data_IF_971759338542
#
_entry.id   IF_971759338542
#
_cell.length_a   1.000
_cell.length_b   1.000
_cell.length_c   1.000
_cell.angle_alpha   90.00
_cell.angle_beta   90.00
_cell.angle_gamma   90.00
#
_symmetry.space_group_name_H-M   'P 1'
#
loop_
_entity.id
_entity.type
_entity.pdbx_description
1 polymer ?
#
# COMPACT_ATOMS: atom_id res chain seq x y z
N UNK A 1 18.29 31.14 7.19
CA UNK A 1 18.56 29.90 8.32
C UNK A 1 17.74 28.82 8.18
N UNK A 2 17.42 28.05 7.65
CA UNK A 2 16.57 27.11 7.90
C UNK A 2 16.51 26.67 9.43
N UNK A 3 14.92 26.72 9.92
CA UNK A 3 14.91 26.50 11.18
C UNK A 3 15.12 24.95 11.49
N UNK A 4 16.43 24.45 12.45
CA UNK A 4 16.20 23.21 13.02
C UNK A 4 14.76 22.39 13.37
N UNK A 5 14.13 21.65 12.50
CA UNK A 5 13.45 21.20 12.68
C UNK A 5 13.02 20.40 13.84
N UNK A 6 13.10 20.52 15.36
CA UNK A 6 12.33 20.11 16.48
C UNK A 6 12.25 18.77 16.38
N UNK A 7 12.40 17.71 16.81
CA UNK A 7 11.80 16.08 16.74
C UNK A 7 11.36 15.94 18.13
N UNK A 8 10.55 15.61 17.97
CA UNK A 8 9.35 14.74 17.76
C UNK A 8 8.31 15.93 17.24
N UNK A 9 7.62 16.13 15.95
CA UNK A 9 6.97 17.09 15.60
C UNK A 9 5.19 16.40 15.79
N UNK A 10 4.90 17.31 17.11
CA UNK A 10 3.41 17.11 17.08
C UNK A 10 2.60 17.36 15.77
N UNK A 11 1.82 16.52 15.37
CA UNK A 11 0.71 17.06 14.02
C UNK A 11 -0.21 17.78 14.25
N UNK A 12 -0.94 18.66 13.73
CA UNK A 12 -2.37 19.37 14.27
C UNK A 12 -3.23 18.76 13.99
N UNK A 13 -3.52 17.71 13.43
CA UNK A 13 -4.64 16.90 12.63
C UNK A 13 -4.96 15.63 13.03
N UNK A 14 -5.40 15.08 13.34
CA UNK A 14 -5.06 12.97 13.62
C UNK A 14 -5.23 12.79 12.18
N UNK A 15 -4.90 11.63 11.83
CA UNK A 15 -4.91 10.84 10.22
C UNK A 15 -5.98 9.65 10.60
N UNK A 16 -7.38 10.12 10.22
CA UNK A 16 -8.02 9.24 10.51
C UNK A 16 -8.09 7.77 9.17
N UNK A 17 -9.05 6.81 9.45
CA UNK A 17 -9.23 5.40 8.67
C UNK A 17 -7.95 5.08 8.36
N UNK A 18 -6.71 4.81 8.15
CA UNK A 18 -6.16 4.60 7.54
C UNK A 18 -6.06 3.14 7.59
N UNK A 19 -6.21 2.26 6.40
CA UNK A 19 -6.20 1.33 5.85
C UNK A 19 -4.89 0.80 5.88
N UNK A 20 -5.10 -1.05 5.95
CA UNK A 20 -3.89 -2.10 5.28
C UNK A 20 -4.69 -2.93 5.22
N UNK A 21 -4.13 -3.49 4.08
CA UNK A 21 -4.96 -4.93 3.22
C UNK A 21 -3.66 -5.53 3.28
N UNK A 22 -3.59 -6.76 3.19
CA UNK A 22 -2.90 -8.08 2.76
C UNK A 22 -3.58 -9.35 2.05
N UNK A 23 -3.89 -9.59 0.98
CA UNK A 23 -4.20 -10.58 0.56
C UNK A 23 -3.27 -12.47 1.12
N UNK A 24 -3.82 -13.29 0.89
CA UNK A 24 -3.17 -13.85 1.43
C UNK A 24 -3.22 -14.81 -0.04
N UNK A 25 -3.82 -14.41 -1.18
CA UNK A 25 -3.70 -14.87 -2.50
C UNK A 25 -2.25 -14.35 -2.79
N UNK A 26 -1.71 -15.91 -3.72
CA UNK A 26 -0.50 -15.36 -4.46
C UNK A 26 0.87 -16.00 -3.31
N UNK A 27 0.61 -16.42 -2.33
CA UNK A 27 1.73 -16.20 -1.16
C UNK A 27 2.71 -15.87 -0.76
N UNK A 28 2.35 -14.34 -1.11
CA UNK A 28 3.50 -13.25 -0.72
C UNK A 28 3.04 -12.82 0.76
N UNK A 29 2.01 -13.43 1.33
CA UNK A 29 1.65 -12.42 2.58
C UNK A 29 0.73 -13.22 3.12
N UNK A 30 1.44 -13.18 4.68
CA UNK A 30 -0.63 -13.71 5.14
C UNK A 30 -1.67 -12.28 4.93
N UNK A 31 -3.04 -13.37 5.32
CA UNK A 31 -3.68 -12.06 5.40
C UNK A 31 -3.90 -11.62 6.44
N UNK A 32 -3.72 -9.64 6.25
CA UNK A 32 -4.71 -9.30 7.39
C UNK A 32 -5.32 -7.27 6.64
N UNK A 33 -6.10 -7.49 7.53
CA UNK A 33 -7.14 -6.55 7.11
C UNK A 33 -6.70 -5.40 8.66
N UNK A 34 -6.51 -4.43 8.94
CA UNK A 34 -6.49 -3.24 9.86
C UNK A 34 -7.32 -1.89 9.10
N UNK A 35 -7.69 -0.98 10.28
CA UNK A 35 -7.82 0.46 10.00
C UNK A 35 -7.63 0.82 11.62
N UNK A 36 -6.52 1.86 10.94
CA UNK A 36 -6.01 2.43 12.42
C UNK A 36 -6.03 4.11 12.15
N UNK A 37 -6.18 4.69 13.05
CA UNK A 37 -5.85 6.16 13.64
C UNK A 37 -4.43 6.47 14.17
N UNK A 38 -4.39 7.68 13.39
CA UNK A 38 -2.70 8.19 13.78
C UNK A 38 -3.20 10.08 14.54
N UNK A 39 -3.30 9.82 16.05
CA UNK A 39 -3.18 10.96 16.73
C UNK A 39 -2.40 12.02 17.33
N UNK A 40 -2.15 12.89 17.67
CA UNK A 40 -1.30 13.79 18.05
C UNK A 40 -0.96 12.90 19.53
N UNK A 41 -0.16 12.89 20.16
CA UNK A 41 0.65 12.45 21.24
C UNK A 41 1.40 13.48 21.87
N UNK A 42 0.75 14.13 22.79
CA UNK A 42 1.76 15.23 23.88
C UNK A 42 2.95 14.45 23.87
N UNK A 43 3.84 15.78 23.85
CA UNK A 43 4.91 15.71 23.97
C UNK A 43 5.84 15.74 25.58
N UNK A 44 6.39 14.95 26.28
CA UNK A 44 6.74 14.96 27.69
C UNK A 44 7.92 15.55 27.56
N UNK A 45 9.22 15.24 28.80
CA UNK A 45 9.94 15.70 29.30
C UNK A 45 10.96 14.67 28.57
N UNK A 46 10.69 13.47 27.98
CA UNK A 46 11.40 12.64 27.84
C UNK A 46 10.99 12.64 26.06
N UNK A 47 11.63 12.82 25.32
CA UNK A 47 11.10 13.10 23.73
C UNK A 47 11.75 11.95 23.05
N UNK A 48 11.78 10.91 23.71
CA UNK A 48 12.41 9.37 23.29
C UNK A 48 10.80 8.40 23.24
N UNK A 49 10.22 9.02 24.52
CA UNK A 49 8.75 8.76 24.67
C UNK A 49 7.64 9.26 24.12
N UNK A 50 7.58 9.16 22.66
CA UNK A 50 7.09 9.99 21.67
C UNK A 50 6.06 9.39 20.95
N UNK A 51 5.81 8.02 21.02
CA UNK A 51 4.97 7.07 20.17
C UNK A 51 4.24 5.62 20.74
N UNK A 52 2.82 6.09 21.18
CA UNK A 52 1.85 5.40 21.50
C UNK A 52 0.97 3.96 20.64
N UNK A 53 1.04 3.15 21.31
CA UNK A 53 -0.10 2.07 20.23
C UNK A 53 -1.48 1.81 21.31
N UNK A 54 -2.42 2.07 20.97
CA UNK A 54 -3.64 1.45 21.84
C UNK A 54 -4.82 0.20 20.63
N UNK A 55 -4.98 -0.66 21.49
CA UNK A 55 -5.77 -1.48 20.49
C UNK A 55 -7.17 -1.07 21.33
N UNK A 56 -7.90 -1.13 20.04
CA UNK A 56 -9.67 -0.22 20.64
C UNK A 56 -10.19 -1.97 19.67
N UNK A 57 -9.62 -2.47 18.85
CA UNK A 57 -10.78 -3.67 18.97
C UNK A 57 -11.62 -4.59 19.89
N UNK A 58 -12.52 -5.03 20.07
CA UNK A 58 -13.48 -5.76 20.61
C UNK A 58 -12.86 -6.71 21.30
N UNK A 59 -12.75 -7.41 22.46
CA UNK A 59 -11.97 -8.58 22.87
C UNK A 59 -13.20 -9.66 21.88
N UNK A 60 -12.18 -10.62 21.38
CA UNK A 60 -12.47 -11.96 20.89
C UNK A 60 -12.70 -11.57 19.40
N UNK A 61 -12.66 -10.36 19.02
CA UNK A 61 -12.78 -10.05 17.40
C UNK A 61 -11.21 -10.52 16.75
N UNK A 62 -10.32 -9.75 17.39
CA UNK A 62 -8.88 -10.14 17.00
C UNK A 62 -8.18 -10.93 18.21
N UNK A 63 -7.25 -12.28 17.55
CA UNK A 63 -6.42 -12.38 18.55
C UNK A 63 -5.16 -11.75 19.51
N UNK A 64 -5.13 -11.22 20.75
CA UNK A 64 -4.23 -10.01 20.84
C UNK A 64 -2.59 -10.22 20.54
N UNK A 65 -2.65 -11.51 19.92
CA UNK A 65 -1.20 -11.05 19.59
C UNK A 65 -0.26 -11.02 17.81
N UNK A 66 -2.31 -10.64 17.48
CA UNK A 66 -2.17 -9.84 16.01
C UNK A 66 -2.21 -8.35 16.36
N UNK A 67 -3.13 -7.99 17.57
CA UNK A 67 -3.17 -6.81 17.69
C UNK A 67 -1.40 -6.09 17.97
N UNK A 68 -1.09 -6.79 19.20
CA UNK A 68 0.11 -6.63 19.37
C UNK A 68 1.71 -6.36 18.08
N UNK A 69 1.18 -7.39 17.16
CA UNK A 69 2.15 -7.27 15.69
C UNK A 69 1.68 -6.11 15.19
N UNK A 70 0.31 -5.97 15.23
CA UNK A 70 0.27 -4.73 14.27
C UNK A 70 1.09 -3.71 15.20
N UNK A 71 0.93 -3.44 16.31
CA UNK A 71 1.23 -1.85 16.83
C UNK A 71 2.62 -2.16 17.00
N UNK A 72 3.64 -3.20 17.37
CA UNK A 72 4.59 -3.30 17.17
C UNK A 72 5.28 -2.94 15.79
N UNK A 73 4.61 -3.59 14.45
CA UNK A 73 4.93 -3.06 13.23
C UNK A 73 5.09 -1.31 12.81
N UNK A 74 3.95 -1.09 13.06
CA UNK A 74 2.88 0.19 13.37
C UNK A 74 4.52 1.03 13.87
N UNK A 75 4.87 0.93 14.95
CA UNK A 75 5.48 1.78 15.93
C UNK A 75 7.05 1.57 15.60
N UNK A 76 7.83 0.32 14.79
CA UNK A 76 9.01 0.35 14.16
C UNK A 76 9.13 0.70 12.94
N UNK A 77 7.49 1.03 12.35
CA UNK A 77 8.01 1.73 11.20
C UNK A 77 8.49 3.36 11.42
N UNK A 78 7.42 3.98 12.39
CA UNK A 78 7.41 5.39 12.73
C UNK A 78 9.23 5.77 13.31
N UNK A 79 9.69 4.63 13.90
CA UNK A 79 11.08 4.72 14.70
C UNK A 79 11.65 4.80 13.66
N UNK A 80 11.81 3.98 12.39
CA UNK A 80 12.81 3.98 11.35
C UNK A 80 13.56 4.73 10.94
N UNK A 81 13.27 6.48 11.17
CA UNK A 81 13.52 7.39 11.07
C UNK A 81 14.17 8.46 12.56
N UNK A 82 14.22 7.91 13.05
CA UNK A 82 14.73 8.48 14.38
C UNK A 82 16.00 9.01 14.68
N UNK A 83 16.28 9.97 15.11
CA UNK A 83 17.60 10.49 15.43
C UNK A 83 17.83 10.93 16.64
N UNK A 84 19.49 9.97 17.04
CA UNK A 84 19.40 9.82 18.43
C UNK A 84 18.36 9.54 19.36
N UNK A 85 17.52 8.13 18.73
CA UNK A 85 16.52 7.43 19.30
C UNK A 85 15.01 8.13 19.21
N UNK A 86 15.23 9.55 19.51
CA UNK A 86 13.91 10.47 19.12
C UNK A 86 13.64 10.18 17.58
N UNK A 87 11.83 9.94 17.90
CA UNK A 87 11.22 8.95 16.79
C UNK A 87 10.98 10.93 16.19
N UNK A 88 10.53 10.90 14.24
CA UNK A 88 10.54 11.85 13.83
C UNK A 88 8.90 12.78 14.16
N UNK A 89 8.08 12.03 14.57
CA UNK A 89 6.64 12.33 15.27
C UNK A 89 6.25 11.99 16.30
N UNK A 90 5.35 12.76 17.10
CA UNK A 90 4.56 12.32 18.42
C UNK A 90 3.34 12.00 18.07
N UNK A 91 3.00 10.48 18.11
CA UNK A 91 1.94 9.91 17.65
C UNK A 91 1.25 8.87 18.19
N UNK A 92 0.26 8.84 18.80
CA UNK A 92 -0.67 7.90 18.97
C UNK A 92 -1.58 7.01 18.51
N UNK A 93 -0.97 5.74 17.86
CA UNK A 93 -1.73 4.44 17.04
C UNK A 93 -2.70 4.06 17.55
N UNK A 94 -4.02 4.13 17.38
CA UNK A 94 -5.06 3.73 17.54
C UNK A 94 -5.38 2.46 16.67
N UNK A 95 -5.43 0.55 16.40
CA UNK A 95 -6.40 0.38 15.90
C UNK A 95 -7.82 -0.09 16.76
N UNK A 96 -8.28 0.58 14.95
CA UNK A 96 -9.58 0.61 15.75
C UNK A 96 -10.83 -0.51 14.94
N UNK A 97 -10.10 -1.49 13.91
CA UNK A 97 -10.91 -2.81 13.37
C UNK A 97 -9.76 -3.32 12.63
N UNK A 98 -10.19 -4.62 13.12
CA UNK A 98 -9.38 -5.78 11.80
C UNK A 98 -9.93 -6.98 11.37
N UNK A 99 -9.57 -7.30 10.68
CA UNK A 99 -9.85 -8.37 10.23
C UNK A 99 -8.98 -10.43 9.96
N UNK A 100 -9.33 -10.70 10.63
CA UNK A 100 -8.01 -12.16 10.28
C UNK A 100 -8.92 -13.47 9.74
N UNK A 101 -8.22 -14.42 9.32
CA UNK A 101 -8.86 -15.47 9.05
C UNK A 101 -7.62 -17.08 9.15
N UNK A 102 -8.59 -17.53 9.76
CA UNK A 102 -7.57 -18.90 10.28
C UNK A 102 -7.39 -19.50 9.45
N UNK A 103 -5.62 -19.96 9.93
CA UNK A 103 -4.28 -20.68 8.33
C UNK A 103 -4.41 -19.56 7.23
N UNK A 104 -4.57 -18.90 7.60
CA UNK A 104 -4.43 -17.46 6.58
C UNK A 104 -3.71 -16.32 7.46
N UNK A 105 -4.08 -15.80 8.28
CA UNK A 105 -3.35 -14.63 8.92
C UNK A 105 -2.11 -15.49 9.66
N UNK A 106 -1.14 -14.81 10.05
CA UNK A 106 -0.53 -14.44 11.14
C UNK A 106 0.50 -13.12 11.90
N UNK A 107 0.88 -13.35 13.07
CA UNK A 107 1.99 -12.14 13.56
C UNK A 107 2.46 -11.03 12.66
N UNK A 108 3.36 -12.12 11.51
CA UNK A 108 3.84 -11.21 11.05
C UNK A 108 3.42 -10.59 9.57
N UNK A 109 2.33 -10.85 9.47
CA UNK A 109 1.02 -10.59 8.70
C UNK A 109 0.79 -9.35 8.73
N UNK A 110 0.26 -9.14 10.77
CA UNK A 110 -0.05 -8.07 11.06
C UNK A 110 0.80 -7.11 11.47
N UNK A 111 2.05 -7.46 11.54
CA UNK A 111 2.90 -6.49 11.49
C UNK A 111 3.02 -6.04 10.61
N UNK A 112 3.73 -6.54 9.49
CA UNK A 112 3.51 -6.04 8.01
C UNK A 112 2.34 -4.96 7.85
N UNK A 113 1.22 -5.36 8.21
CA UNK A 113 -0.05 -4.22 8.12
C UNK A 113 -0.15 -2.90 8.84
N UNK A 114 0.53 -3.32 9.85
CA UNK A 114 1.17 -1.95 10.29
C UNK A 114 1.98 -1.26 10.36
N UNK A 115 3.60 -1.86 9.46
CA UNK A 115 4.36 -0.48 8.85
C UNK A 115 3.19 -0.05 7.99
N UNK A 116 2.78 -0.79 7.14
CA UNK A 116 2.43 -0.20 5.65
C UNK A 116 0.74 0.80 6.22
N UNK A 117 0.15 0.78 7.47
CA UNK A 117 -0.74 1.45 7.84
C UNK A 117 0.68 3.08 8.66
N UNK A 118 1.46 2.63 9.17
CA UNK A 118 2.44 3.88 9.89
C UNK A 118 2.95 4.73 8.27
N UNK A 119 3.37 4.04 7.62
CA UNK A 119 4.05 4.73 6.13
C UNK A 119 2.82 5.25 5.44
N UNK A 120 1.44 5.19 5.07
CA UNK A 120 0.54 5.60 4.78
C UNK A 120 0.27 7.09 5.48
N UNK A 121 0.41 6.82 6.63
CA UNK A 121 -0.22 7.68 8.00
C UNK A 121 0.95 8.97 7.43
N UNK A 122 2.32 8.26 7.15
CA UNK A 122 3.41 9.67 7.26
C UNK A 122 3.59 10.31 5.93
N UNK A 123 2.84 9.15 4.74
CA UNK A 123 2.82 9.91 3.38
C UNK A 123 1.58 11.10 3.54
N UNK A 124 0.70 10.96 4.55
CA UNK A 124 -0.22 11.76 4.91
C UNK A 124 -0.33 12.90 4.93
N UNK A 125 0.79 12.80 6.53
CA UNK A 125 1.09 14.00 7.13
C UNK A 125 2.19 14.98 6.16
N UNK A 126 3.33 14.16 5.45
CA UNK A 126 4.04 14.97 4.73
C UNK A 126 3.45 16.05 3.62
N UNK A 127 2.68 15.04 2.84
CA UNK A 127 1.73 15.69 1.54
C UNK A 127 0.51 16.57 2.10
N UNK A 128 -0.06 16.59 2.92
CA UNK A 128 -1.11 17.05 3.82
C UNK A 128 -2.32 16.49 3.14
N UNK A 129 -2.70 14.82 2.98
CA UNK A 129 -3.20 14.25 2.45
C UNK A 129 -4.22 13.26 3.20
N UNK A 130 -5.49 12.38 2.46
CA UNK A 130 -6.06 11.96 3.36
C UNK A 130 -5.52 10.52 2.86
N UNK A 131 -6.05 9.32 3.57
CA UNK A 131 -5.17 7.81 3.15
C UNK A 131 -6.41 7.32 2.02
N UNK A 132 -5.37 6.73 1.37
CA UNK A 132 -5.81 5.95 -0.10
C UNK A 132 -6.51 4.69 0.58
N UNK A 133 -7.62 4.11 0.34
CA UNK A 133 -8.72 3.28 0.38
C UNK A 133 -8.32 1.91 -0.04
N UNK A 134 -8.21 0.58 0.67
CA UNK A 134 -8.31 -0.79 0.21
C UNK A 134 -9.64 -1.33 0.22
N UNK A 135 -10.59 -1.00 1.20
CA UNK A 135 -11.76 -1.67 1.04
C UNK A 135 -12.87 -0.46 1.12
N UNK A 136 -13.94 -0.41 0.39
CA UNK A 136 -15.33 0.96 0.20
C UNK A 136 -16.01 0.48 1.63
N UNK A 137 -16.35 -0.89 1.69
CA UNK A 137 -17.13 -1.48 2.37
C UNK A 137 -16.84 -2.17 3.17
N UNK A 138 -16.31 -1.99 4.24
CA UNK A 138 -16.35 -2.13 5.65
C UNK A 138 -17.16 -3.65 5.73
N UNK A 139 -16.70 -4.92 5.46
CA UNK A 139 -17.89 -5.26 5.79
C UNK A 139 -18.37 -5.17 7.53
N UNK A 140 -18.99 -4.75 7.34
CA UNK A 140 -20.57 -4.25 8.62
C UNK A 140 -20.14 -5.38 9.63
N UNK A 141 -20.17 -5.71 10.91
CA UNK A 141 -21.23 -6.43 11.67
C UNK A 141 -21.48 -5.50 12.94
N UNK A 142 -22.84 -4.83 12.75
CA UNK A 142 -23.60 -4.28 13.98
C UNK A 142 -23.81 -4.45 15.11
N UNK A 143 -22.41 -2.87 15.41
CA UNK A 143 -22.85 -1.73 15.89
C UNK A 143 -22.85 -0.61 15.08
N UNK A 144 -23.84 0.17 14.96
CA UNK A 144 -24.07 0.79 13.93
C UNK A 144 -23.34 2.43 14.96
N UNK A 145 -22.19 2.65 14.41
CA UNK A 145 -21.72 4.22 14.67
C UNK A 145 -20.56 4.07 14.30
N UNK A 146 -19.51 3.50 13.65
CA UNK A 146 -17.85 3.96 12.95
C UNK A 146 -18.32 4.37 11.66
N UNK A 147 -18.50 4.98 10.92
CA UNK A 147 -18.57 5.84 9.63
C UNK A 147 -17.08 6.21 10.05
N UNK A 148 -16.17 6.20 9.17
CA UNK A 148 -14.76 6.24 9.19
C UNK A 148 -14.33 7.73 9.36
N UNK A 149 -15.04 8.46 9.89
CA UNK A 149 -14.52 10.28 9.38
C UNK A 149 -13.78 10.48 8.46
N UNK A 150 -14.47 11.06 7.15
CA UNK A 150 -13.73 11.81 6.52
C UNK A 150 -13.47 11.54 5.15
N UNK A 151 -14.42 10.02 4.98
CA UNK A 151 -14.30 9.29 3.73
C UNK A 151 -15.74 9.93 3.10
N UNK A 152 -15.41 10.88 2.54
CA UNK A 152 -16.62 11.47 1.39
C UNK A 152 -17.52 11.07 0.51
N UNK A 153 -17.10 9.46 0.37
CA UNK A 153 -17.81 8.26 -0.46
C UNK A 153 -19.33 8.44 -0.86
N UNK A 154 -19.89 8.80 -1.48
CA UNK A 154 -21.28 8.50 -1.76
C UNK A 154 -21.97 6.87 -1.54
N UNK A 155 -22.93 7.10 -0.92
CA UNK A 155 -23.47 5.75 0.02
C UNK A 155 -23.78 4.97 -1.16
N UNK A 156 -24.08 5.13 -2.20
CA UNK A 156 -24.48 4.41 -3.66
C UNK A 156 -23.34 4.40 -4.63
N UNK A 157 -22.12 4.67 -4.44
CA UNK A 157 -21.11 4.57 -5.17
C UNK A 157 -20.51 3.14 -5.23
N UNK A 158 -20.97 2.75 -6.88
CA UNK A 158 -20.60 1.83 -7.37
C UNK A 158 -19.44 1.92 -8.32
N UNK A 159 -18.48 0.61 -8.21
CA UNK A 159 -17.46 0.77 -9.08
C UNK A 159 -17.90 0.69 -10.38
N UNK A 160 -17.21 1.78 -11.85
CA UNK A 160 -17.68 1.77 -12.61
C UNK A 160 -16.78 0.21 -13.38
N UNK A 161 -17.53 -0.33 -14.42
CA UNK A 161 -17.06 -1.41 -15.37
C UNK A 161 -15.70 -1.66 -15.68
N UNK A 162 -15.13 -2.38 -15.09
CA UNK A 162 -13.98 -2.41 -15.48
C UNK A 162 -13.27 -4.21 -16.35
N UNK A 163 -13.10 -3.85 -17.46
CA UNK A 163 -12.89 -5.08 -18.50
C UNK A 163 -11.27 -5.67 -17.61
N UNK A 164 -11.34 -7.23 -17.91
CA UNK A 164 -9.76 -7.43 -17.80
C UNK A 164 -8.96 -7.04 -18.62
N UNK A 165 -7.91 -6.82 -18.11
CA UNK A 165 -6.60 -6.06 -18.81
C UNK A 165 -5.41 -6.86 -18.90
N UNK A 166 -5.21 -7.41 -19.84
CA UNK A 166 -3.87 -8.95 -19.73
C UNK A 166 -2.79 -8.26 -19.87
N UNK A 167 -1.25 -8.87 -19.50
CA UNK A 167 -0.28 -8.85 -20.28
C UNK A 167 0.01 -7.28 -20.45
N UNK A 168 0.28 -6.63 -19.23
CA UNK A 168 0.25 -5.37 -19.46
C UNK A 168 1.71 -5.35 -18.87
N UNK A 169 2.45 -5.66 -20.07
CA UNK A 169 4.24 -5.12 -19.74
C UNK A 169 4.47 -3.39 -19.83
N UNK A 170 5.66 -3.70 -18.36
CA UNK A 170 6.18 -2.44 -18.16
C UNK A 170 7.89 -3.01 -18.71
N UNK A 171 8.62 -1.85 -19.06
CA UNK A 171 10.19 -1.63 -19.19
C UNK A 171 10.36 -0.99 -19.02
N UNK A 172 11.32 -0.68 -17.52
CA UNK A 172 12.33 0.36 -16.79
C UNK A 172 13.74 -0.03 -16.85
N UNK A 173 14.54 0.45 -17.92
CA UNK A 173 16.03 -0.32 -18.40
C UNK A 173 16.34 1.09 -19.16
N UNK A 174 17.79 1.36 -18.15
CA UNK A 174 18.60 2.01 -19.06
C UNK A 174 20.06 1.72 -18.67
N UNK A 175 21.15 2.11 -19.51
CA UNK A 175 22.75 1.64 -19.17
C UNK A 175 23.29 2.56 -19.23
N UNK A 176 22.52 3.29 -18.30
CA UNK A 176 23.90 4.04 -17.21
C UNK A 176 25.00 4.13 -16.34
N UNK A 177 25.43 5.05 -16.09
CA UNK A 177 25.99 4.19 -14.53
C UNK A 177 25.68 4.72 -13.47
N UNK A 178 24.47 4.75 -13.51
CA UNK A 178 23.32 4.65 -12.39
C UNK A 178 22.18 4.20 -13.34
N UNK A 179 22.44 2.41 -13.32
CA UNK A 179 21.27 1.92 -13.78
C UNK A 179 19.91 2.05 -13.53
N UNK A 180 18.45 2.20 -14.26
CA UNK A 180 17.04 1.80 -13.70
C UNK A 180 16.89 0.34 -14.09
N UNK A 181 16.66 -0.36 -13.42
CA UNK A 181 16.29 -1.50 -13.88
C UNK A 181 14.91 -2.01 -13.31
N UNK A 182 13.47 -2.20 -13.53
CA UNK A 182 12.32 -2.55 -13.53
C UNK A 182 11.82 -3.28 -14.43
N UNK A 183 11.35 -4.60 -14.88
CA UNK A 183 10.53 -5.15 -15.85
C UNK A 183 9.39 -5.98 -15.30
N UNK A 184 8.55 -5.83 -15.32
CA UNK A 184 7.35 -6.37 -14.98
C UNK A 184 5.98 -6.18 -15.81
N UNK A 185 5.36 -7.84 -15.48
CA UNK A 185 4.35 -7.73 -16.45
C UNK A 185 2.88 -8.21 -15.70
N UNK A 186 1.92 -7.57 -15.76
CA UNK A 186 1.03 -8.00 -14.56
C UNK A 186 -0.16 -8.08 -15.63
N UNK A 187 -1.38 -8.71 -14.84
CA UNK A 187 -3.04 -9.08 -15.14
C UNK A 187 -3.96 -7.33 -14.37
N UNK A 188 -4.95 -6.73 -14.81
CA UNK A 188 -5.53 -6.05 -14.07
C UNK A 188 -7.11 -6.60 -14.75
N UNK A 189 -7.77 -7.53 -13.41
CA UNK A 189 -8.79 -7.90 -13.66
C UNK A 189 -9.85 -7.32 -12.78
N UNK A 190 -11.10 -7.08 -12.98
CA UNK A 190 -12.45 -6.48 -12.01
C UNK A 190 -12.34 -6.90 -10.84
N UNK A 191 -12.66 -6.60 -9.43
CA UNK A 191 -13.20 -7.05 -8.43
C UNK A 191 -14.46 -7.79 -8.64
N UNK A 192 -14.49 -8.49 -7.41
CA UNK A 192 -16.15 -9.05 -7.59
C UNK A 192 -16.99 -7.47 -6.47
N UNK A 193 -17.94 -7.27 -7.01
CA UNK A 193 -18.43 -6.11 -6.04
C UNK A 193 -18.91 -6.59 -4.55
N UNK A 194 -18.94 -7.52 -4.57
CA UNK A 194 -19.40 -8.31 -3.08
C UNK A 194 -18.07 -9.11 -1.76
N UNK A 195 -16.99 -8.60 -2.87
CA UNK A 195 -15.91 -8.70 -1.71
C UNK A 195 -15.56 -7.36 -0.67
N UNK A 196 -16.32 -6.61 -1.39
CA UNK A 196 -15.83 -4.78 -0.93
C UNK A 196 -14.60 -3.98 -0.62
N UNK A 197 -13.49 -5.27 -1.87
CA UNK A 197 -12.41 -4.68 -1.74
C UNK A 197 -12.81 -3.38 -3.27
N UNK A 198 -11.70 -2.34 -3.01
CA UNK A 198 -11.27 -1.82 -4.38
C UNK A 198 -10.38 -1.79 -4.52
N UNK A 199 -9.09 -3.10 -3.72
CA UNK A 199 -8.05 -2.74 -4.99
C UNK A 199 -7.25 -4.13 -3.98
N UNK A 200 -7.26 -5.23 -4.87
CA UNK A 200 -6.35 -6.56 -4.27
C UNK A 200 -5.09 -6.90 -4.98
N UNK A 201 -4.10 -6.64 -4.67
CA UNK A 201 -2.91 -7.05 -4.78
C UNK A 201 -2.41 -8.48 -4.72
N UNK A 202 -1.81 -9.31 -5.78
CA UNK A 202 -1.69 -10.65 -5.65
C UNK A 202 0.13 -10.87 -6.57
N UNK A 203 0.84 -11.23 -6.36
CA UNK A 203 2.33 -11.65 -6.90
C UNK A 203 2.20 -13.11 -6.93
N UNK A 204 2.41 -13.50 -8.29
CA UNK A 204 2.84 -15.29 -8.28
C UNK A 204 4.04 -15.63 -8.15
N UNK A 205 5.10 -14.41 -8.21
CA UNK A 205 6.14 -14.86 -7.95
C UNK A 205 6.37 -15.41 -6.73
N UNK A 206 7.72 -16.57 -6.66
CA UNK A 206 8.17 -17.17 -5.57
C UNK A 206 9.10 -15.75 -5.25
N UNK A 207 9.81 -15.89 -3.82
CA UNK A 207 10.61 -14.60 -3.24
C UNK A 207 11.52 -15.02 -3.82
N UNK A 208 12.50 -16.37 -4.30
CA UNK A 208 13.57 -15.97 -4.69
C UNK A 208 13.78 -15.36 -6.24
N UNK A 209 12.64 -15.69 -7.32
CA UNK A 209 12.25 -14.77 -8.28
C UNK A 209 12.36 -13.74 -8.85
N UNK A 210 11.58 -13.11 -7.27
CA UNK A 210 11.21 -11.37 -7.19
C UNK A 210 11.82 -11.41 -5.73
N UNK A 211 12.69 -10.45 -5.17
CA UNK A 211 12.31 -10.11 -3.42
C UNK A 211 11.41 -9.34 -3.55
N UNK A 212 10.59 -9.45 -2.42
CA UNK A 212 9.15 -9.03 -1.78
C UNK A 212 9.38 -7.32 -1.96
N UNK A 213 10.31 -6.78 -1.66
CA UNK A 213 10.43 -5.65 -1.62
C UNK A 213 10.07 -4.43 -2.39
N UNK A 214 10.52 -5.43 -3.87
CA UNK A 214 10.38 -5.31 -5.03
C UNK A 214 8.91 -5.42 -5.68
N UNK A 215 7.87 -6.64 -4.95
CA UNK A 215 6.72 -6.89 -5.31
C UNK A 215 5.95 -5.56 -4.82
N UNK A 216 6.40 -5.64 -3.40
CA UNK A 216 5.76 -4.10 -2.38
C UNK A 216 6.14 -3.14 -3.23
N UNK A 217 6.60 -2.18 -3.87
CA UNK A 217 6.80 -1.52 -4.75
C UNK A 217 5.89 -1.34 -5.78
N UNK A 218 6.41 -2.73 -6.57
CA UNK A 218 4.96 -2.36 -7.73
C UNK A 218 3.72 -2.29 -7.25
N UNK A 219 3.24 -3.03 -6.45
CA UNK A 219 2.02 -2.95 -5.52
C UNK A 219 1.35 -1.83 -5.02
N UNK A 220 2.35 -0.91 -4.40
CA UNK A 220 2.49 0.75 -4.34
C UNK A 220 1.97 1.34 -5.39
N UNK A 221 2.92 1.39 -6.10
CA UNK A 221 2.98 2.12 -7.19
C UNK A 221 1.69 1.94 -7.86
N UNK A 222 1.26 0.41 -8.88
CA UNK A 222 -0.06 0.31 -9.02
C UNK A 222 -1.22 0.78 -8.05
N UNK A 223 -1.50 0.91 -6.97
CA UNK A 223 -2.45 1.02 -6.23
C UNK A 223 -2.58 2.96 -6.40
N UNK A 224 -1.06 3.53 -6.01
CA UNK A 224 -0.84 4.64 -6.21
C UNK A 224 -1.80 5.87 -7.51
N UNK A 225 -1.57 4.95 -8.71
CA UNK A 225 -2.00 5.35 -9.94
C UNK A 225 -3.50 5.45 -9.95
N UNK A 226 -3.72 3.92 -9.62
CA UNK A 226 -5.50 3.92 -9.73
C UNK A 226 -6.32 5.21 -8.68
N UNK A 227 -5.32 5.31 -7.59
CA UNK A 227 -6.10 6.74 -6.46
C UNK A 227 -6.02 7.52 -7.23
N UNK A 228 -4.86 7.60 -8.24
CA UNK A 228 -4.53 9.54 -9.08
C UNK A 228 -5.53 10.00 -9.96
N UNK A 229 -5.98 8.55 -10.41
CA UNK A 229 -6.75 9.09 -11.60
C UNK A 229 -8.49 8.93 -11.01
N UNK A 230 -8.58 10.06 -10.84
CA UNK A 230 -9.89 11.00 -10.81
C UNK A 230 -10.01 12.04 -9.41
N UNK A 231 -11.21 12.44 -9.20
CA UNK A 231 -11.42 13.57 -8.35
C UNK A 231 -11.35 13.13 -6.31
N UNK A 232 -11.49 11.89 -6.86
CA UNK A 232 -11.83 10.87 -5.49
C UNK A 232 -10.45 10.19 -5.14
N UNK A 233 -10.05 10.20 -3.52
CA UNK A 233 -9.10 9.02 -2.84
C UNK A 233 -9.14 7.67 -2.87
N UNK A 234 -10.33 7.76 -3.76
CA UNK A 234 -10.85 6.03 -4.29
C UNK A 234 -10.26 5.41 -5.71
N UNK A 235 -9.82 4.46 -5.31
CA UNK A 235 -9.63 3.82 -6.74
C UNK A 235 -10.56 4.24 -7.74
N UNK A 236 -9.99 4.64 -9.34
CA UNK A 236 -11.16 4.56 -10.32
C UNK A 236 -12.19 3.88 -10.73
N UNK A 237 -12.29 2.19 -10.47
CA UNK A 237 -12.52 1.23 -10.37
C UNK A 237 -11.93 -0.05 -9.39
N UNK A 238 -12.76 -0.75 -8.71
CA UNK A 238 -12.28 -2.08 -8.17
C UNK A 238 -11.37 -2.99 -8.84
N UNK A 239 -10.06 -3.02 -8.97
CA UNK A 239 -9.34 -3.98 -9.66
C UNK A 239 -8.36 -5.02 -8.78
N UNK A 240 -7.97 -6.32 -9.42
CA UNK A 240 -7.10 -7.24 -8.69
C UNK A 240 -6.22 -6.57 -9.46
N UNK A 241 -4.97 -6.44 -9.27
CA UNK A 241 -3.97 -6.74 -9.85
C UNK A 241 -3.09 -7.88 -9.75
N UNK A 242 -3.02 -8.76 -10.58
CA UNK A 242 -2.08 -10.17 -10.67
C UNK A 242 -0.12 -9.61 -11.40
N UNK A 243 0.76 -9.63 -10.25
CA UNK A 243 2.10 -10.13 -10.81
C UNK A 243 2.37 -11.17 -11.04
N UNK A 244 2.42 -11.61 -12.67
CA UNK A 244 3.02 -12.86 -12.71
C UNK A 244 4.05 -13.20 -13.40
N UNK A 245 4.78 -12.12 -13.97
CA UNK A 245 6.56 -12.52 -14.30
C UNK A 245 7.39 -10.78 -14.47
N UNK A 246 8.49 -10.43 -13.47
CA UNK A 246 9.32 -9.94 -13.52
C UNK A 246 10.88 -10.12 -13.26
N UNK A 247 11.63 -9.06 -13.92
CA UNK A 247 12.75 -9.06 -13.53
C UNK A 247 13.62 -7.60 -13.15
N UNK A 248 14.47 -8.54 -12.08
CA UNK A 248 15.34 -7.27 -11.70
C UNK A 248 16.70 -7.75 -11.18
N UNK A 249 17.79 -6.77 -11.04
CA UNK A 249 19.43 -6.33 -11.05
C UNK A 249 20.03 -6.19 -9.86
N UNK A 250 20.70 -7.22 -8.93
CA UNK A 250 21.21 -6.41 -8.06
C UNK A 250 21.54 -5.13 -7.97
N UNK A 251 21.96 -4.99 -8.47
CA UNK A 251 22.95 -3.44 -8.49
C UNK A 251 21.92 -1.87 -9.23
N UNK A 252 20.92 -2.52 -9.95
CA UNK A 252 20.42 -1.28 -10.84
C UNK A 252 18.54 -1.63 -10.49
N UNK A 253 18.61 -2.50 -9.61
CA UNK A 253 17.14 -2.31 -9.08
C UNK A 253 17.18 -1.32 -7.90
N UNK A 254 15.97 -0.69 -7.74
CA UNK A 254 15.57 0.15 -6.45
C UNK A 254 14.11 -0.15 -6.14
N UNK A 255 12.93 -0.13 -4.68
CA UNK A 255 12.05 -0.06 -4.60
C UNK A 255 11.77 1.58 -5.70
N UNK A 256 12.12 2.50 -5.85
CA UNK A 256 11.68 3.65 -6.73
C UNK A 256 11.34 3.22 -7.92
N UNK A 257 12.09 1.89 -8.99
CA UNK A 257 11.90 1.79 -9.73
C UNK A 257 10.96 0.60 -9.98
N UNK A 258 10.26 0.11 -9.08
CA UNK A 258 9.38 -0.87 -9.11
C UNK A 258 8.40 -0.57 -8.94
N UNK A 259 8.14 0.66 -7.89
CA UNK A 259 7.22 1.37 -7.76
C UNK A 259 6.66 2.24 -9.31
N UNK A 260 7.94 2.92 -9.57
CA UNK A 260 7.41 3.72 -11.46
C UNK A 260 7.08 2.67 -12.04
N UNK A 261 7.45 1.42 -12.04
CA UNK A 261 7.37 0.39 -13.07
C UNK A 261 5.48 -0.29 -12.80
N UNK A 262 4.95 -0.41 -11.26
CA UNK A 262 3.77 -0.36 -10.47
C UNK A 262 2.73 0.47 -11.61
N UNK A 263 2.70 1.68 -11.45
CA UNK A 263 2.20 3.34 -11.43
C UNK A 263 2.58 3.26 -13.53
N UNK A 264 3.09 3.05 -14.14
CA UNK A 264 3.01 2.77 -15.45
C UNK A 264 2.35 1.45 -15.43
N UNK A 265 2.19 0.37 -15.11
CA UNK A 265 1.46 -0.55 -15.41
C UNK A 265 -0.21 -0.37 -14.99
N UNK A 266 -0.42 0.40 -14.05
CA UNK A 266 -1.76 0.90 -13.53
C UNK A 266 -2.29 2.06 -14.71
N UNK A 267 -1.27 2.77 -15.35
CA UNK A 267 -1.80 4.02 -16.11
C UNK A 267 -2.09 3.61 -17.30
N UNK A 268 -1.11 2.59 -18.15
CA UNK A 268 -1.48 1.78 -19.20
C UNK A 268 -3.26 0.95 -19.52
N UNK A 269 -3.03 -0.03 -17.97
CA UNK A 269 -4.26 -0.26 -17.88
C UNK A 269 -5.61 0.74 -18.08
N UNK A 270 -5.66 1.20 -17.22
CA UNK A 270 -6.56 2.75 -17.42
C UNK A 270 -6.74 3.25 -18.54
N UNK A 271 -5.67 2.82 -19.45
CA UNK A 271 -5.75 3.91 -21.37
C UNK A 271 -6.39 3.16 -21.59
N UNK A 272 -6.23 1.65 -21.30
CA UNK A 272 -6.66 0.33 -22.20
C UNK A 272 -8.10 0.28 -21.88
N UNK A 273 -8.85 0.91 -20.36
CA UNK A 273 -9.94 0.72 -20.31
C UNK A 273 -10.97 1.97 -20.76
N UNK A 274 -10.14 2.90 -21.01
CA UNK A 274 -10.69 4.32 -21.41
C UNK A 274 -10.83 4.15 -22.85
N UNK A 275 -9.72 3.68 -23.67
CA UNK A 275 -9.54 4.04 -25.05
C UNK A 275 -10.12 2.20 -25.81
N UNK A 276 -10.62 1.53 -24.89
CA UNK A 276 -10.79 0.08 -25.85
C UNK A 276 -9.55 -1.01 -26.30
N UNK A 277 -8.45 -0.09 -26.24
CA UNK A 277 -7.48 -0.91 -26.85
C UNK A 277 -6.71 -1.79 -26.45
N UNK A 278 -6.25 -2.88 -26.45
CA UNK A 278 -5.05 -3.59 -26.05
C UNK A 278 -4.06 -2.81 -25.51
N UNK A 279 -3.32 -3.07 -24.10
CA UNK A 279 -1.40 -2.73 -23.91
C UNK A 279 -1.08 -2.65 -24.77
N UNK A 280 0.17 -1.98 -24.31
CA UNK A 280 1.46 -1.72 -25.82
C UNK A 280 1.89 -2.60 -25.53
N UNK A 281 2.30 -3.84 -26.97
CA UNK A 281 2.90 -4.49 -27.09
C UNK A 281 4.56 -4.67 -27.10
N UNK A 282 4.84 -5.77 -26.31
CA UNK A 282 6.23 -6.03 -25.24
C UNK A 282 7.74 -5.93 -26.55
N UNK A 283 7.02 -5.68 -27.86
CA UNK A 283 8.08 -5.98 -28.83
C UNK A 283 7.91 -4.18 -28.96
N UNK A 284 7.31 -3.77 -28.70
CA UNK A 284 7.09 -2.51 -29.10
C UNK A 284 8.23 -1.02 -28.07
N UNK A 285 7.90 -1.57 -26.99
CA UNK A 285 8.95 -1.47 -25.59
C UNK A 285 10.43 -2.00 -25.88
N UNK A 286 10.47 -3.11 -27.08
CA UNK A 286 12.29 -3.24 -26.67
C UNK A 286 12.49 -2.95 -27.69
N UNK A 287 11.92 -2.10 -29.11
CA UNK A 287 12.22 -1.56 -30.24
C UNK A 287 13.18 -0.45 -30.14
N UNK A 288 13.19 -0.28 -29.26
CA UNK A 288 13.86 0.86 -28.58
C UNK A 288 15.69 0.03 -27.83
N UNK A 289 15.93 -0.67 -28.20
CA UNK A 289 17.13 -1.86 -27.32
C UNK A 289 17.32 -2.89 -27.97
N UNK A 290 18.31 -3.52 -28.32
CA UNK A 290 19.11 -4.48 -28.59
C UNK A 290 19.35 -5.55 -27.79
N UNK A 291 19.32 -6.53 -27.69
CA UNK A 291 18.76 -7.73 -26.98
C UNK A 291 20.46 -8.17 -25.89
N UNK A 292 21.09 -7.53 -26.37
CA UNK A 292 22.31 -8.24 -25.61
C UNK A 292 22.83 -7.65 -24.08
N UNK A 293 21.70 -7.16 -23.63
CA UNK A 293 21.62 -6.93 -21.76
C UNK A 293 21.25 -7.95 -21.04
N UNK A 294 21.05 -9.11 -21.66
CA UNK A 294 20.95 -10.32 -20.88
C UNK A 294 22.49 -10.93 -20.33
N UNK A 295 22.85 -10.68 -19.71
CA UNK A 295 23.94 -11.51 -18.75
C UNK A 295 23.98 -11.09 -17.32
#
# INVERSE_FOLDING_TARGET
MARVREFPIVIEHPIRGVQAYLSSRGGVRPYALASADFEPLPVGEDRTDALAFVDEVPAGELPPEFAAAFGAGALAELRQWSRGGVPPYALRVRLRDARWREGESSEAGFAWAGRRAAFEAVRCIENRDRPRLFVFRWPAPRTATFSPPGHDVPQDWTSPAFRPIRDVHVRLVTTAACGMFAVATADFEPLAPESGLLFEFVCELADSRLPHVFAEAFERGAHESLCAFGTSRLPTVAVRVRLHDAKWHEVDSSEYYFTDAGRRAAAEALRCQVEGGPPVPLDRLSARWPESAET
#
